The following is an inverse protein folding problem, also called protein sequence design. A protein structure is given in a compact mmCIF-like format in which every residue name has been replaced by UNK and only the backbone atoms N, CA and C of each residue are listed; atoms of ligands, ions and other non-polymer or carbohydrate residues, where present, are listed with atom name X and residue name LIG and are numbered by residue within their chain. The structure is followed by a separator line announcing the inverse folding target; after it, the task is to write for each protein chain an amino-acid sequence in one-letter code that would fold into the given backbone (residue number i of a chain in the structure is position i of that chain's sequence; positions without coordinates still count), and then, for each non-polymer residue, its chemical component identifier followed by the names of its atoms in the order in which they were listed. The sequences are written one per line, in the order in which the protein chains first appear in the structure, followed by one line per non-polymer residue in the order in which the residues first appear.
data_IF_060156899206
#
_entry.id   IF_060156899206
#
_cell.length_a   1.000
_cell.length_b   1.000
_cell.length_c   1.000
_cell.angle_alpha   90.00
_cell.angle_beta   90.00
_cell.angle_gamma   90.00
#
_symmetry.space_group_name_H-M   'P 1'
#
loop_
_entity.id
_entity.type
_entity.pdbx_description
1 polymer ?
#
# COMPACT_ATOMS: atom_id res chain seq x y z
N UNK A 1 -3.61 -54.58 -36.94
CA UNK A 1 -3.88 -53.88 -35.63
C UNK A 1 -3.09 -52.93 -35.75
N UNK A 2 -3.20 -51.94 -36.44
CA UNK A 2 -2.39 -50.33 -36.28
C UNK A 2 -3.23 -49.28 -36.35
N UNK A 3 -4.98 -49.33 -35.86
CA UNK A 3 -5.87 -48.15 -36.40
C UNK A 3 -5.92 -47.97 -34.46
N UNK A 4 -5.61 -48.61 -33.46
CA UNK A 4 -5.87 -48.14 -32.16
C UNK A 4 -4.80 -47.24 -31.48
N UNK A 5 -3.35 -47.52 -31.88
CA UNK A 5 -2.51 -47.02 -31.56
C UNK A 5 -2.46 -44.85 -31.68
N UNK A 6 -2.55 -44.89 -33.24
CA UNK A 6 -2.50 -44.12 -33.92
C UNK A 6 -4.13 -43.56 -33.43
N UNK A 7 -4.99 -43.93 -32.76
CA UNK A 7 -6.59 -43.36 -32.05
C UNK A 7 -6.03 -42.70 -31.06
N UNK A 8 -5.42 -43.22 -30.11
CA UNK A 8 -5.27 -43.43 -28.91
C UNK A 8 -4.46 -42.20 -28.40
N UNK A 9 -3.25 -41.93 -29.57
CA UNK A 9 -2.27 -41.09 -29.98
C UNK A 9 -3.11 -39.11 -30.30
N UNK A 10 -4.11 -39.43 -31.09
CA UNK A 10 -4.72 -38.72 -31.43
C UNK A 10 -5.34 -38.28 -30.25
N UNK A 11 -6.38 -38.88 -29.37
CA UNK A 11 -7.04 -39.12 -28.09
C UNK A 11 -6.37 -38.16 -27.05
N UNK A 12 -4.96 -38.78 -26.98
CA UNK A 12 -4.29 -37.86 -25.91
C UNK A 12 -3.64 -36.41 -26.50
N UNK A 13 -3.84 -36.55 -27.85
CA UNK A 13 -3.65 -34.88 -28.27
C UNK A 13 -4.58 -34.31 -28.12
N UNK A 14 -5.63 -34.28 -28.55
CA UNK A 14 -6.96 -33.52 -28.49
C UNK A 14 -7.44 -33.62 -26.93
N UNK A 15 -7.24 -34.47 -25.53
CA UNK A 15 -6.99 -34.15 -24.49
C UNK A 15 -6.35 -32.92 -24.14
N UNK A 16 -5.31 -32.83 -24.71
CA UNK A 16 -4.01 -32.20 -23.95
C UNK A 16 -4.51 -30.30 -24.68
N UNK A 17 -5.45 -30.57 -26.03
CA UNK A 17 -5.77 -28.98 -26.29
C UNK A 17 -7.29 -29.14 -25.47
N UNK A 18 -7.70 -29.34 -25.26
CA UNK A 18 -8.72 -29.32 -24.55
C UNK A 18 -8.41 -28.59 -22.78
N UNK A 19 -7.51 -29.25 -22.56
CA UNK A 19 -6.84 -28.50 -21.32
C UNK A 19 -6.64 -27.30 -21.18
N UNK A 20 -5.33 -27.13 -22.64
CA UNK A 20 -4.87 -26.09 -22.56
C UNK A 20 -5.82 -24.93 -23.40
N UNK A 21 -7.35 -25.12 -24.07
CA UNK A 21 -8.01 -24.43 -23.91
C UNK A 21 -8.81 -24.17 -23.12
N UNK A 22 -9.05 -24.82 -21.85
CA UNK A 22 -9.76 -24.78 -20.69
C UNK A 22 -8.40 -23.68 -20.14
N UNK A 23 -7.29 -24.14 -19.78
CA UNK A 23 -6.14 -23.45 -19.46
C UNK A 23 -6.47 -21.48 -19.77
N UNK A 24 -6.45 -21.43 -21.23
CA UNK A 24 -6.60 -20.16 -21.73
C UNK A 24 -7.99 -19.60 -21.62
N UNK A 25 -9.34 -20.47 -21.39
CA UNK A 25 -10.61 -19.43 -21.00
C UNK A 25 -10.22 -19.62 -19.79
N UNK A 26 -10.01 -20.06 -19.21
CA UNK A 26 -9.65 -19.42 -17.19
C UNK A 26 -8.65 -18.33 -17.40
N UNK A 27 -7.86 -17.99 -18.16
CA UNK A 27 -6.55 -16.77 -18.29
C UNK A 27 -7.69 -15.93 -19.02
N UNK A 28 -8.47 -16.06 -19.83
CA UNK A 28 -9.15 -14.96 -20.36
C UNK A 28 -10.71 -14.22 -19.62
N UNK A 29 -11.39 -15.61 -18.33
CA UNK A 29 -12.29 -15.06 -17.89
C UNK A 29 -11.30 -14.52 -16.47
N UNK A 30 -10.15 -14.38 -16.35
CA UNK A 30 -9.52 -13.78 -15.33
C UNK A 30 -8.94 -12.74 -16.08
N UNK A 31 -8.83 -12.70 -17.63
CA UNK A 31 -8.50 -11.26 -18.17
C UNK A 31 -9.88 -10.04 -18.50
N UNK A 32 -10.87 -10.79 -18.95
CA UNK A 32 -12.14 -10.40 -18.82
C UNK A 32 -12.69 -9.80 -17.36
N UNK A 33 -12.47 -10.27 -16.23
CA UNK A 33 -12.50 -9.82 -15.34
C UNK A 33 -11.59 -8.46 -14.58
N UNK A 34 -10.90 -8.27 -15.45
CA UNK A 34 -9.67 -7.35 -14.93
C UNK A 34 -9.42 -6.11 -15.90
N UNK A 35 -10.40 -5.62 -16.18
CA UNK A 35 -10.82 -4.26 -16.58
C UNK A 35 -11.80 -3.15 -15.57
N UNK A 36 -11.42 -2.29 -15.02
CA UNK A 36 -12.14 -0.98 -14.83
C UNK A 36 -13.83 -1.11 -14.16
N UNK A 37 -14.55 -1.80 -13.72
CA UNK A 37 -16.13 -2.57 -13.57
C UNK A 37 -16.68 -1.23 -12.40
N UNK A 38 -16.56 -0.01 -13.06
CA UNK A 38 -17.42 0.92 -12.34
C UNK A 38 -19.04 0.73 -12.37
N UNK A 39 -19.84 0.08 -11.61
CA UNK A 39 -21.00 0.39 -11.60
C UNK A 39 -22.22 0.77 -10.68
N UNK A 40 -23.14 1.35 -10.99
CA UNK A 40 -24.11 2.50 -10.08
C UNK A 40 -25.78 2.10 -10.37
N UNK A 41 -26.02 1.57 -8.95
CA UNK A 41 -27.53 1.24 -9.68
C UNK A 41 -28.44 2.44 -8.28
N UNK A 42 -29.59 3.50 -8.95
CA UNK A 42 -30.18 4.29 -8.04
C UNK A 42 -31.81 3.38 -8.42
N UNK A 43 -32.27 2.69 -6.76
CA UNK A 43 -33.57 2.08 -6.92
C UNK A 43 -34.47 2.65 -7.41
N UNK A 44 -34.63 4.19 -6.76
CA UNK A 44 -35.27 5.53 -7.01
C UNK A 44 -35.03 6.23 -6.81
N UNK A 45 -35.83 7.45 -7.26
CA UNK A 45 -35.26 8.93 -6.55
C UNK A 45 -36.39 9.16 -6.25
N UNK A 46 -36.59 10.12 -5.13
CA UNK A 46 -38.10 11.12 -4.62
C UNK A 46 -38.34 12.14 -4.40
N UNK A 47 -38.38 12.68 -5.08
CA UNK A 47 -38.75 14.11 -5.31
C UNK A 47 -39.93 14.97 -4.38
N UNK A 48 -39.84 15.46 -3.40
CA UNK A 48 -41.14 15.97 -2.24
C UNK A 48 -41.76 17.14 -3.49
N UNK A 49 -40.80 18.29 -3.44
CA UNK A 49 -41.55 19.61 -3.62
C UNK A 49 -40.29 20.12 -4.42
N UNK A 50 -40.49 20.39 -5.94
CA UNK A 50 -39.83 20.91 -7.21
C UNK A 50 -40.91 22.03 -7.62
N UNK A 51 -40.01 23.35 -7.61
CA UNK A 51 -40.13 24.25 -8.17
C UNK A 51 -39.48 24.68 -9.70
N UNK A 52 -38.72 23.73 -10.17
CA UNK A 52 -37.89 23.86 -11.26
C UNK A 52 -37.46 22.22 -12.37
N UNK A 53 -36.38 22.45 -13.14
CA UNK A 53 -36.30 20.95 -13.55
C UNK A 53 -35.18 19.75 -13.00
N UNK A 54 -35.73 18.67 -12.77
CA UNK A 54 -34.79 18.15 -12.52
C UNK A 54 -33.99 17.13 -13.69
N UNK A 55 -32.62 17.09 -13.74
CA UNK A 55 -31.94 16.77 -14.79
C UNK A 55 -30.75 15.95 -14.61
N UNK A 56 -30.51 14.79 -14.31
CA UNK A 56 -29.29 13.63 -14.09
C UNK A 56 -28.22 13.78 -15.22
N UNK A 57 -27.27 14.59 -14.58
CA UNK A 57 -26.04 14.39 -15.61
C UNK A 57 -24.32 14.27 -14.58
N UNK A 58 -23.35 13.88 -15.26
CA UNK A 58 -22.59 13.58 -14.48
C UNK A 58 -21.41 14.84 -14.68
N UNK A 59 -21.37 15.17 -13.56
CA UNK A 59 -20.33 16.09 -13.19
C UNK A 59 -19.00 16.06 -12.85
N UNK A 60 -18.43 15.61 -14.13
CA UNK A 60 -16.86 15.82 -14.06
C UNK A 60 -15.97 16.93 -14.40
N UNK A 61 -15.94 17.72 -13.02
CA UNK A 61 -15.30 19.25 -13.26
C UNK A 61 -13.73 19.37 -13.30
N UNK A 62 -13.14 17.95 -13.12
CA UNK A 62 -11.90 17.56 -13.66
C UNK A 62 -11.62 15.91 -14.68
N UNK A 63 -10.59 16.26 -15.19
CA UNK A 63 -10.61 14.96 -15.97
C UNK A 63 -9.96 13.96 -14.84
N UNK A 64 -10.31 12.70 -14.64
CA UNK A 64 -10.26 11.68 -14.13
C UNK A 64 -8.86 11.24 -14.82
N UNK A 65 -7.83 11.97 -14.39
CA UNK A 65 -5.93 10.85 -14.79
C UNK A 65 -6.16 10.25 -13.60
N UNK A 66 -7.13 9.48 -13.25
CA UNK A 66 -6.39 8.36 -12.86
C UNK A 66 -7.05 7.16 -12.80
N UNK A 67 -6.71 5.95 -13.49
CA UNK A 67 -7.53 5.31 -14.51
C UNK A 67 -8.42 3.67 -14.28
N UNK A 68 -7.44 3.49 -12.95
CA UNK A 68 -7.84 1.38 -12.93
C UNK A 68 -8.23 1.43 -11.55
N UNK A 69 -9.54 1.48 -11.69
CA UNK A 69 -10.51 0.46 -10.55
C UNK A 69 -11.66 0.05 -11.34
N UNK A 70 -12.33 -0.53 -10.57
CA UNK A 70 -13.33 -0.85 -10.78
C UNK A 70 -14.25 -1.09 -9.37
N UNK A 71 -15.37 0.04 -9.64
CA UNK A 71 -16.37 0.50 -8.42
C UNK A 71 -17.68 0.34 -8.59
N UNK A 72 -18.89 -0.42 -7.27
CA UNK A 72 -20.13 -0.40 -7.17
C UNK A 72 -20.69 0.39 -6.42
N UNK A 73 -21.79 0.36 -6.67
CA UNK A 73 -22.70 1.46 -5.85
C UNK A 73 -24.30 0.85 -5.28
N UNK A 74 -24.93 0.86 -4.75
CA UNK A 74 -26.45 0.39 -4.48
C UNK A 74 -26.94 1.68 -3.20
N UNK A 75 -27.73 2.47 -4.35
CA UNK A 75 -28.23 3.38 -3.61
C UNK A 75 -29.60 3.00 -3.90
N UNK A 76 -30.49 2.54 -2.72
CA UNK A 76 -31.97 2.27 -2.19
C UNK A 76 -32.82 3.37 -2.70
N UNK A 77 -33.06 4.22 -2.41
CA UNK A 77 -33.62 5.67 -2.63
C UNK A 77 -32.63 6.91 -2.39
N UNK A 78 -32.85 7.86 -2.99
CA UNK A 78 -32.84 9.28 -2.98
C UNK A 78 -33.72 10.09 -2.94
N UNK A 79 -33.68 10.73 -1.42
CA UNK A 79 -35.09 11.42 -1.07
C UNK A 79 -34.48 12.92 -0.94
N UNK A 80 -34.89 13.64 -2.41
CA UNK A 80 -34.62 15.47 -2.53
C UNK A 80 -35.68 15.99 -1.90
N UNK A 81 -35.66 16.60 -0.79
CA UNK A 81 -36.76 17.22 -0.07
C UNK A 81 -37.21 18.20 -0.71
N UNK A 82 -36.62 19.01 -1.33
CA UNK A 82 -36.69 20.53 -1.64
C UNK A 82 -36.09 21.01 -2.71
N UNK A 83 -36.43 21.71 -3.46
CA UNK A 83 -36.11 21.74 -4.57
C UNK A 83 -36.47 23.45 -4.66
N UNK A 84 -35.89 24.48 -4.65
CA UNK A 84 -36.54 25.75 -4.39
C UNK A 84 -36.39 27.05 -5.50
N UNK A 85 -34.95 26.61 -6.13
CA UNK A 85 -34.87 27.38 -7.59
C UNK A 85 -35.08 26.97 -9.08
N UNK A 86 -34.88 27.14 -9.82
CA UNK A 86 -35.19 27.07 -11.40
C UNK A 86 -33.65 26.60 -11.68
N UNK A 87 -32.84 25.75 -10.87
CA UNK A 87 -31.52 25.44 -11.28
C UNK A 87 -31.04 23.57 -11.95
N UNK A 88 -30.23 23.58 -12.00
CA UNK A 88 -29.89 21.87 -12.30
C UNK A 88 -29.64 21.12 -11.02
N UNK A 89 -29.79 19.90 -10.84
CA UNK A 89 -29.61 19.66 -9.46
C UNK A 89 -28.57 17.88 -10.08
N UNK A 90 -27.16 18.16 -9.83
CA UNK A 90 -26.36 16.85 -9.90
C UNK A 90 -26.33 16.06 -9.31
N UNK A 91 -25.92 14.86 -8.99
CA UNK A 91 -25.16 13.65 -8.00
C UNK A 91 -23.70 13.91 -8.48
N UNK A 92 -23.05 14.44 -7.81
CA UNK A 92 -21.41 14.21 -7.56
C UNK A 92 -20.75 13.01 -6.36
N UNK A 93 -19.90 12.31 -6.43
CA UNK A 93 -18.70 11.37 -5.86
C UNK A 93 -17.84 12.11 -5.35
N UNK A 94 -17.64 12.47 -3.74
CA UNK A 94 -16.75 12.94 -3.71
C UNK A 94 -15.68 12.20 -2.38
N UNK A 95 -14.48 11.74 -2.54
CA UNK A 95 -14.25 11.24 -1.30
C UNK A 95 -14.31 11.87 0.12
N UNK A 96 -15.07 11.49 0.91
CA UNK A 96 -14.70 12.35 2.08
C UNK A 96 -13.38 11.74 2.35
N UNK A 97 -12.89 13.09 2.43
CA UNK A 97 -11.34 12.81 3.37
C UNK A 97 -12.05 12.67 5.46
N UNK A 98 -11.87 11.60 5.80
CA UNK A 98 -11.90 11.30 6.76
C UNK A 98 -11.37 12.26 7.83
N UNK A 99 -12.68 12.73 8.70
CA UNK A 99 -12.06 13.61 9.87
C UNK A 99 -11.49 12.31 10.75
N UNK A 100 -10.39 12.38 11.32
CA UNK A 100 -9.55 11.86 12.29
C UNK A 100 -10.27 11.06 13.44
N UNK A 101 -11.02 9.84 13.41
CA UNK A 101 -11.22 8.74 14.48
C UNK A 101 -10.15 8.00 14.58
N UNK A 102 -9.44 7.96 16.08
CA UNK A 102 -8.35 7.06 16.09
C UNK A 102 -8.02 5.92 15.34
N UNK A 103 -6.92 6.59 14.98
CA UNK A 103 -6.57 5.49 14.11
C UNK A 103 -6.18 3.78 14.28
N UNK A 104 -5.72 3.54 15.31
CA UNK A 104 -4.94 2.55 16.09
C UNK A 104 -5.39 2.49 17.43
N UNK A 105 -5.12 1.07 17.70
CA UNK A 105 -5.26 1.12 19.05
C UNK A 105 -3.55 0.27 19.79
N UNK A 106 -3.01 1.02 20.19
CA UNK A 106 -1.58 0.92 20.61
C UNK A 106 -2.08 -0.30 21.88
N UNK A 107 -0.10 -0.72 21.27
CA UNK A 107 0.12 -2.28 22.45
C UNK A 107 -0.60 -2.08 23.75
N UNK A 108 0.27 -0.73 24.19
CA UNK A 108 0.13 -0.54 25.70
C UNK A 108 -1.55 -0.70 26.11
N UNK A 109 -1.96 0.17 25.17
CA UNK A 109 -3.88 -0.22 25.35
C UNK A 109 -4.38 -1.44 25.00
N UNK A 110 -3.88 -2.40 24.29
CA UNK A 110 -4.60 -3.65 23.91
C UNK A 110 -4.59 -4.78 25.06
N UNK A 111 -6.27 -5.10 24.95
CA UNK A 111 -6.39 -6.03 26.36
C UNK A 111 -7.01 -6.87 25.22
N UNK A 112 -7.25 -8.22 26.39
CA UNK A 112 -7.87 -9.36 25.81
C UNK A 112 -7.01 -10.34 24.65
N UNK A 113 -8.11 -10.29 23.51
CA UNK A 113 -8.12 -11.20 22.19
C UNK A 113 -6.51 -10.22 21.55
N UNK A 114 -7.08 -9.18 21.27
CA UNK A 114 -6.25 -8.25 20.44
C UNK A 114 -4.66 -8.11 21.23
N UNK A 115 -4.68 -8.30 22.46
CA UNK A 115 -2.99 -8.02 23.18
C UNK A 115 -2.60 -10.03 22.58
N UNK A 116 -3.57 -10.57 22.91
CA UNK A 116 -2.78 -12.38 22.37
C UNK A 116 -2.37 -12.35 21.10
N UNK A 117 -3.34 -11.71 19.95
CA UNK A 117 -2.92 -11.45 18.79
C UNK A 117 -1.58 -11.15 18.76
N UNK A 118 -1.31 -9.91 19.34
CA UNK A 118 -0.15 -8.29 19.02
C UNK A 118 1.05 -9.81 19.73
N UNK A 119 0.96 -10.07 20.52
CA UNK A 119 2.27 -11.27 20.89
C UNK A 119 2.40 -12.15 19.91
N UNK A 120 1.27 -13.05 19.26
CA UNK A 120 1.46 -13.19 17.80
C UNK A 120 2.14 -13.56 17.23
N UNK A 121 1.78 -12.02 16.64
CA UNK A 121 2.19 -11.00 15.53
C UNK A 121 3.99 -11.11 15.75
N UNK A 122 4.01 -10.26 17.03
CA UNK A 122 5.51 -10.01 17.44
C UNK A 122 6.23 -11.07 17.49
N UNK A 123 5.89 -12.35 17.80
CA UNK A 123 6.40 -13.87 17.83
C UNK A 123 6.90 -14.35 16.69
N UNK A 124 5.86 -14.23 15.47
CA UNK A 124 5.87 -14.24 14.78
C UNK A 124 6.98 -13.89 13.85
N UNK A 125 6.86 -12.65 13.63
CA UNK A 125 7.77 -11.84 13.32
C UNK A 125 8.73 -11.48 13.63
N UNK A 126 9.49 -12.32 14.40
CA UNK A 126 10.69 -11.76 15.68
C UNK A 126 10.78 -10.45 15.64
N UNK A 127 10.07 -9.31 16.42
CA UNK A 127 10.61 -8.09 16.53
C UNK A 127 9.67 -7.68 17.87
N UNK A 128 10.49 -6.40 18.48
CA UNK A 128 9.54 -6.49 19.89
C UNK A 128 8.44 -5.48 19.65
N UNK A 129 8.52 -4.51 18.95
CA UNK A 129 6.96 -3.94 19.11
C UNK A 129 5.83 -4.46 17.75
N UNK A 130 4.27 -4.16 18.39
CA UNK A 130 3.14 -4.43 17.22
C UNK A 130 3.66 -3.03 16.23
N UNK A 131 3.60 -3.51 14.84
CA UNK A 131 4.00 -2.21 13.34
C UNK A 131 2.52 -1.78 13.58
N UNK A 132 2.55 -0.69 13.33
CA UNK A 132 1.17 0.21 13.44
C UNK A 132 0.49 0.14 11.97
N UNK A 133 0.65 -0.57 11.34
CA UNK A 133 -0.03 -1.55 9.92
C UNK A 133 -1.22 -2.55 11.43
N UNK A 134 -0.70 -3.16 11.75
CA UNK A 134 -1.90 -4.09 12.71
C UNK A 134 -2.54 -3.23 13.57
N UNK A 135 -2.00 -2.33 14.71
CA UNK A 135 -2.60 -1.12 15.15
C UNK A 135 -3.92 -0.61 14.60
N UNK A 136 -3.44 -0.50 13.18
CA UNK A 136 -4.23 0.50 12.31
C UNK A 136 -6.12 -0.62 12.54
N UNK A 137 -5.50 -1.52 11.97
CA UNK A 137 -6.42 -2.88 11.59
C UNK A 137 -7.24 -3.32 13.13
N UNK A 138 -7.16 -3.32 14.37
CA UNK A 138 -7.61 -3.59 15.07
C UNK A 138 -8.60 -2.56 15.85
N UNK A 139 -8.82 -1.65 15.37
CA UNK A 139 -10.08 -0.53 15.60
C UNK A 139 -11.24 -1.76 15.07
N UNK A 140 -10.76 -2.66 14.00
CA UNK A 140 -11.94 -3.01 13.62
C UNK A 140 -11.42 -4.50 14.25
N UNK A 141 -11.68 -5.21 15.22
CA UNK A 141 -11.02 -6.11 15.73
C UNK A 141 -11.65 -7.45 14.90
N UNK A 142 -12.84 -7.81 13.83
CA UNK A 142 -12.77 -8.76 13.23
C UNK A 142 -11.77 -8.64 11.78
N UNK A 143 -11.17 -7.92 11.45
CA UNK A 143 -10.08 -7.60 10.72
C UNK A 143 -8.84 -7.87 11.01
N UNK A 144 -8.33 -7.61 12.24
CA UNK A 144 -7.31 -8.58 12.79
C UNK A 144 -7.10 -10.32 12.82
N UNK A 145 -8.26 -10.40 13.24
CA UNK A 145 -8.54 -11.85 13.87
C UNK A 145 -8.16 -11.98 12.05
N UNK A 146 -9.06 -12.17 11.30
CA UNK A 146 -8.76 -12.71 9.53
C UNK A 146 -7.26 -12.60 9.59
N UNK A 147 -6.64 -11.23 9.30
CA UNK A 147 -5.14 -10.89 9.24
C UNK A 147 -4.63 -11.82 9.64
N UNK A 148 -4.44 -12.48 11.07
CA UNK A 148 -3.98 -12.94 12.23
C UNK A 148 -4.13 -14.49 11.76
N UNK A 149 -5.58 -15.02 11.29
CA UNK A 149 -5.85 -16.87 10.79
C UNK A 149 -4.54 -16.86 9.51
N UNK A 150 -4.97 -15.57 8.60
CA UNK A 150 -4.12 -15.90 7.38
C UNK A 150 -2.84 -15.78 7.82
N UNK A 151 -2.49 -14.98 8.51
CA UNK A 151 -0.73 -14.85 8.91
C UNK A 151 -0.50 -16.46 9.59
N UNK A 152 -1.08 -17.11 10.47
CA UNK A 152 -0.60 -18.46 11.16
C UNK A 152 -1.21 -19.65 10.37
N UNK A 153 -1.30 -19.61 9.46
CA UNK A 153 -1.89 -20.51 7.99
C UNK A 153 -0.56 -20.66 6.78
N UNK A 154 -0.35 -19.25 6.75
CA UNK A 154 0.67 -19.03 5.68
C UNK A 154 2.13 -19.50 6.18
N UNK A 155 2.38 -18.90 7.57
CA UNK A 155 3.64 -18.83 8.33
C UNK A 155 3.79 -19.76 9.14
N UNK A 156 5.10 -20.48 9.29
CA UNK A 156 5.44 -21.42 10.33
C UNK A 156 6.36 -21.36 11.22
N UNK A 157 7.11 -20.20 10.24
CA UNK A 157 8.83 -20.04 11.10
C UNK A 157 9.30 -18.32 11.20
N UNK A 158 9.69 -18.12 11.30
CA UNK A 158 10.20 -16.69 11.50
C UNK A 158 11.28 -16.11 10.13
N UNK A 159 11.78 -17.44 9.47
CA UNK A 159 12.72 -17.41 8.55
C UNK A 159 12.34 -16.44 7.65
N UNK A 160 11.64 -16.81 6.73
CA UNK A 160 10.65 -15.99 5.57
C UNK A 160 10.69 -14.26 5.95
N UNK A 161 10.44 -13.55 6.94
CA UNK A 161 10.57 -12.56 7.19
C UNK A 161 12.04 -12.24 7.63
N UNK A 162 12.57 -12.61 8.31
CA UNK A 162 14.30 -12.25 8.20
C UNK A 162 14.67 -12.59 7.48
N UNK A 163 14.75 -13.20 6.14
CA UNK A 163 15.49 -13.71 4.87
C UNK A 163 15.37 -12.10 3.85
N UNK A 164 13.37 -11.75 3.89
CA UNK A 164 13.06 -10.72 3.07
C UNK A 164 13.74 -9.75 3.54
N UNK A 165 13.27 -9.36 4.88
CA UNK A 165 14.32 -7.71 5.95
C UNK A 165 15.97 -7.79 5.26
N UNK A 166 16.14 -9.06 5.52
CA UNK A 166 17.80 -8.87 4.86
C UNK A 166 18.35 -8.67 3.42
N UNK A 167 17.22 -9.06 2.85
CA UNK A 167 17.74 -9.05 1.56
C UNK A 167 17.13 -7.57 1.22
N UNK A 168 16.47 -6.95 2.05
CA UNK A 168 16.02 -5.54 2.04
C UNK A 168 17.00 -4.73 2.47
N UNK A 169 17.99 -5.12 3.68
CA UNK A 169 19.16 -4.32 3.89
C UNK A 169 20.19 -4.33 2.81
N UNK A 170 20.18 -5.56 2.49
CA UNK A 170 21.16 -5.81 0.88
C UNK A 170 21.13 -4.43 0.20
N UNK A 171 19.66 -4.33 -0.27
CA UNK A 171 19.25 -3.65 -1.47
C UNK A 171 19.74 -2.18 -1.06
N UNK A 172 19.32 -1.84 -0.01
CA UNK A 172 19.74 -0.23 0.80
C UNK A 172 21.56 -0.22 0.93
N UNK A 173 22.15 -1.32 1.18
CA UNK A 173 23.25 -0.94 0.91
C UNK A 173 24.48 -0.76 -0.28
N UNK A 174 23.80 -1.50 -1.07
CA UNK A 174 23.97 -1.68 -2.68
C UNK A 174 23.26 -0.51 -3.62
N UNK A 175 22.39 0.10 -3.05
CA UNK A 175 22.10 1.16 -3.74
C UNK A 175 22.07 2.62 -3.35
N UNK A 176 22.56 2.43 -2.12
CA UNK A 176 22.89 3.69 -1.18
C UNK A 176 24.50 4.14 -1.25
N UNK A 177 25.29 2.95 -0.80
CA UNK A 177 26.33 3.36 0.27
C UNK A 177 27.29 3.10 -0.45
N UNK A 178 28.20 3.89 -1.34
CA UNK A 178 29.86 4.08 -0.98
C UNK A 178 30.12 5.49 -0.94
N UNK A 179 29.06 6.75 -1.86
CA UNK A 179 30.06 7.99 -1.82
C UNK A 179 29.27 8.89 -0.84
N UNK A 180 28.42 8.51 0.21
CA UNK A 180 28.14 9.64 1.00
C UNK A 180 29.56 9.45 2.32
N UNK A 181 29.83 10.42 2.47
CA UNK A 181 30.73 10.92 3.66
C UNK A 181 30.22 10.86 4.56
N UNK A 182 29.94 9.77 5.30
CA UNK A 182 29.46 9.41 7.32
C UNK A 182 30.60 10.58 8.11
N UNK A 183 30.31 11.82 8.13
CA UNK A 183 30.70 12.31 9.58
C UNK A 183 30.50 11.23 10.66
N UNK A 184 31.36 11.68 11.52
CA UNK A 184 31.31 10.93 13.18
C UNK A 184 29.81 10.49 13.59
N UNK A 185 29.15 9.37 13.85
CA UNK A 185 27.97 9.51 14.48
C UNK A 185 27.54 10.47 15.74
N UNK A 186 26.34 11.05 15.54
CA UNK A 186 25.76 12.36 15.98
C UNK A 186 24.70 12.05 16.68
N UNK A 187 24.11 10.78 17.03
CA UNK A 187 23.18 10.43 17.58
C UNK A 187 23.56 9.34 18.70
N UNK A 188 23.10 9.08 19.84
CA UNK A 188 23.12 8.14 21.20
C UNK A 188 22.76 7.13 20.73
N UNK A 189 23.50 5.42 20.71
CA UNK A 189 23.14 4.28 20.37
C UNK A 189 21.45 3.71 20.62
N UNK A 190 20.96 4.23 21.71
CA UNK A 190 19.76 3.82 22.00
C UNK A 190 18.55 4.47 20.34
N UNK A 191 19.13 5.48 19.45
CA UNK A 191 18.32 6.03 18.73
C UNK A 191 18.83 5.42 17.14
N UNK A 192 20.16 4.74 17.37
CA UNK A 192 20.76 4.04 16.25
C UNK A 192 19.56 2.51 16.59
N UNK A 193 19.84 1.92 17.40
CA UNK A 193 18.72 0.63 18.00
C UNK A 193 16.86 0.65 17.80
N UNK A 194 16.87 1.85 17.52
CA UNK A 194 15.62 2.36 17.23
C UNK A 194 15.17 2.40 15.74
N UNK A 195 16.37 3.17 15.67
CA UNK A 195 15.88 2.95 13.94
C UNK A 195 15.93 2.04 12.88
N UNK A 196 17.11 0.99 13.50
CA UNK A 196 16.97 -0.25 12.98
C UNK A 196 15.95 -1.43 13.11
N UNK A 197 15.39 -0.99 14.30
CA UNK A 197 14.31 -2.21 14.70
C UNK A 197 12.85 -1.64 14.19
N UNK A 198 12.69 -0.21 13.60
CA UNK A 198 11.75 -0.17 12.73
C UNK A 198 11.57 0.29 11.24
N UNK A 199 13.06 -0.40 10.86
CA UNK A 199 13.14 -0.51 9.64
C UNK A 199 12.77 -2.07 9.59
N UNK A 200 13.40 -2.89 10.70
CA UNK A 200 13.00 -4.30 10.57
C UNK A 200 11.55 -4.45 10.58
N UNK A 201 10.60 -3.57 11.39
CA UNK A 201 9.31 -3.98 11.47
C UNK A 201 8.28 -3.38 10.71
N UNK A 202 8.63 -2.30 9.58
CA UNK A 202 8.42 -2.01 8.33
C UNK A 202 8.37 -3.22 7.08
N UNK A 203 9.79 -3.62 7.25
CA UNK A 203 9.86 -4.72 6.35
C UNK A 203 9.68 -5.67 6.03
N UNK A 204 9.69 -6.65 7.25
CA UNK A 204 8.63 -7.71 7.19
C UNK A 204 7.36 -7.48 7.86
N UNK A 205 6.61 -6.23 8.11
CA UNK A 205 5.10 -6.08 7.34
C UNK A 205 4.92 -5.84 6.22
N UNK A 206 5.76 -5.45 5.05
CA UNK A 206 5.55 -5.04 4.04
C UNK A 206 5.20 -6.37 3.05
N UNK A 207 6.44 -7.52 3.77
CA UNK A 207 6.18 -9.18 3.55
C UNK A 207 4.22 -10.00 3.46
N UNK A 208 4.35 -9.17 4.56
CA UNK A 208 2.91 -9.57 5.30
C UNK A 208 1.41 -8.53 3.99
N UNK A 209 1.78 -7.60 4.11
CA UNK A 209 1.36 -6.26 3.27
C UNK A 209 1.02 -7.37 1.61
N UNK A 210 2.22 -7.09 1.35
CA UNK A 210 2.37 -7.75 0.00
C UNK A 210 1.75 -9.41 -0.39
N UNK A 211 1.74 -10.10 0.51
CA UNK A 211 0.97 -11.29 0.76
C UNK A 211 -0.74 -11.14 0.71
N UNK A 212 -1.06 -10.22 1.56
CA UNK A 212 -2.36 -10.34 1.70
C UNK A 212 -3.14 -9.01 0.89
N UNK A 213 -2.37 -8.81 0.24
CA UNK A 213 -2.56 -8.11 -1.50
C UNK A 213 -2.66 -8.86 -2.67
N UNK A 214 -1.62 -10.09 -2.81
CA UNK A 214 -1.74 -10.83 -4.17
C UNK A 214 -2.32 -12.08 -3.58
N UNK A 215 -3.03 -12.67 -2.08
CA UNK A 215 -3.90 -13.11 -2.04
C UNK A 215 -5.28 -12.91 -2.37
N UNK A 216 -5.55 -11.70 -2.33
CA UNK A 216 -6.89 -11.31 -2.20
C UNK A 216 -7.12 -11.02 -3.57
N UNK A 217 -6.21 -10.28 -4.69
CA UNK A 217 -6.31 -9.63 -5.72
C UNK A 217 -4.97 -9.98 -6.83
N UNK A 218 -5.07 -11.56 -6.98
CA UNK A 218 -3.89 -12.11 -7.83
C UNK A 218 -3.34 -10.94 -8.68
N UNK A 219 -2.04 -10.65 -8.95
CA UNK A 219 -1.51 -9.90 -9.97
C UNK A 219 -1.75 -8.50 -9.34
N UNK A 220 -2.26 -7.97 -8.58
CA UNK A 220 -2.13 -6.63 -8.00
C UNK A 220 -1.01 -5.71 -7.85
N UNK A 221 0.06 -6.44 -7.44
CA UNK A 221 1.64 -5.58 -7.14
C UNK A 221 1.80 -5.90 -9.06
N UNK A 222 1.87 -6.76 -9.50
CA UNK A 222 2.49 -6.70 -10.96
C UNK A 222 1.87 -5.11 -11.85
N UNK A 223 0.76 -4.99 -11.25
CA UNK A 223 -0.13 -3.97 -11.75
C UNK A 223 0.47 -2.81 -11.53
N UNK A 224 0.27 -2.68 -10.43
CA UNK A 224 1.06 -1.73 -9.55
C UNK A 224 2.18 -0.64 -9.81
N UNK A 225 3.09 -1.68 -10.40
CA UNK A 225 4.47 -1.32 -10.65
C UNK A 225 4.36 0.00 -11.82
N UNK A 226 3.09 0.48 -12.54
CA UNK A 226 3.13 1.35 -13.09
C UNK A 226 2.60 2.49 -12.37
N UNK A 227 2.65 2.32 -10.78
CA UNK A 227 2.24 3.83 -10.42
C UNK A 227 3.01 4.52 -9.39
N UNK A 228 4.16 3.25 -8.90
CA UNK A 228 5.77 3.56 -8.68
C UNK A 228 6.43 4.17 -9.64
N UNK A 229 5.83 4.28 -11.03
CA UNK A 229 7.11 4.76 -12.18
C UNK A 229 6.54 6.64 -11.92
N UNK A 230 5.21 6.96 -11.39
CA UNK A 230 4.96 7.85 -11.16
C UNK A 230 5.77 8.63 -10.00
N UNK A 231 6.06 8.16 -8.88
CA UNK A 231 6.86 8.84 -7.87
C UNK A 231 8.40 8.95 -8.84
N UNK A 232 9.07 8.01 -9.45
CA UNK A 232 9.84 8.51 -9.89
C UNK A 232 9.74 10.01 -10.79
N UNK A 233 8.99 10.06 -11.38
CA UNK A 233 8.48 11.40 -12.05
C UNK A 233 8.73 12.78 -11.08
N UNK A 234 7.97 12.44 -10.17
CA UNK A 234 8.02 13.25 -8.99
C UNK A 234 9.32 13.46 -8.35
N UNK A 235 9.97 12.89 -8.05
CA UNK A 235 11.53 12.68 -8.01
C UNK A 235 12.67 13.17 -8.72
N UNK A 236 12.15 13.13 -10.03
CA UNK A 236 13.12 14.06 -10.78
C UNK A 236 12.47 15.50 -11.19
N UNK A 237 11.08 16.24 -10.79
CA UNK A 237 11.10 16.77 -10.88
C UNK A 237 11.40 18.17 -10.00
N UNK A 238 11.21 17.14 -8.60
CA UNK A 238 11.55 17.92 -7.13
C UNK A 238 13.47 18.64 -6.76
N UNK A 239 13.97 18.01 -7.75
CA UNK A 239 15.33 17.80 -8.22
C UNK A 239 15.97 19.32 -8.91
N UNK A 240 14.82 19.68 -9.20
CA UNK A 240 15.17 21.08 -10.08
C UNK A 240 14.45 22.19 -9.52
N UNK A 241 13.78 21.76 -8.72
CA UNK A 241 13.46 23.40 -7.62
C UNK A 241 13.91 23.71 -6.79
N UNK A 242 14.88 22.95 -6.00
CA UNK A 242 15.48 23.00 -4.82
C UNK A 242 16.72 24.23 -4.71
N UNK A 243 16.99 24.81 -5.61
CA UNK A 243 18.34 25.57 -5.99
C UNK A 243 17.82 26.85 -5.25
N UNK A 244 17.16 27.25 -4.90
CA UNK A 244 16.97 28.53 -3.89
C UNK A 244 16.83 28.89 -2.65
N UNK A 245 16.94 29.27 -1.71
CA UNK A 245 16.98 29.59 -0.36
C UNK A 245 16.85 28.65 1.03
N UNK A 246 17.69 29.10 1.83
CA UNK A 246 17.45 28.17 3.37
C UNK A 246 16.08 28.26 3.85
N UNK A 247 15.49 27.11 3.34
CA UNK A 247 14.13 25.88 3.96
C UNK A 247 13.63 26.47 5.19
N UNK A 248 12.70 26.80 5.60
CA UNK A 248 12.55 26.61 7.22
C UNK A 248 11.86 25.08 7.53
N UNK A 249 12.24 24.66 8.90
CA UNK A 249 11.73 23.64 8.82
C UNK A 249 10.53 22.86 8.01
N UNK A 250 9.44 23.58 8.52
CA UNK A 250 8.76 22.98 8.14
C UNK A 250 8.39 22.74 6.23
N UNK A 251 8.84 23.54 5.63
CA UNK A 251 9.39 23.89 4.08
C UNK A 251 10.05 22.39 3.99
N UNK A 252 11.34 22.19 4.72
CA UNK A 252 11.64 20.58 4.00
C UNK A 252 10.99 19.40 4.29
N UNK A 253 10.08 19.60 6.00
CA UNK A 253 8.87 19.08 6.20
C UNK A 253 7.89 18.39 5.01
N UNK A 254 7.51 19.43 4.26
CA UNK A 254 6.46 19.32 3.63
C UNK A 254 7.06 19.73 1.83
N UNK A 255 8.16 19.58 1.58
CA UNK A 255 9.13 19.21 0.80
C UNK A 255 9.07 17.47 0.52
N UNK A 256 9.40 16.86 1.51
CA UNK A 256 9.65 15.60 1.54
C UNK A 256 8.69 14.74 1.56
N UNK A 257 7.44 15.60 2.26
CA UNK A 257 6.05 14.69 2.09
C UNK A 257 5.51 14.68 0.73
N UNK A 258 5.90 16.21 0.39
CA UNK A 258 4.91 16.39 -0.91
C UNK A 258 5.89 15.71 -2.25
N UNK A 259 7.24 15.26 -2.26
CA UNK A 259 8.52 14.81 -2.63
C UNK A 259 7.52 12.90 -2.94
N UNK A 260 7.47 12.49 -1.58
CA UNK A 260 6.77 11.06 -1.80
C UNK A 260 5.57 10.47 -1.68
N UNK A 261 4.91 11.50 -1.63
CA UNK A 261 3.25 11.40 -1.95
C UNK A 261 3.37 11.49 -0.22
N UNK A 262 3.39 11.60 0.65
CA UNK A 262 3.07 11.32 1.96
C UNK A 262 2.35 12.47 2.67
N UNK A 263 1.46 11.62 3.06
CA UNK A 263 0.49 12.62 4.22
C UNK A 263 1.49 12.86 5.49
N UNK A 264 2.05 11.44 5.94
CA UNK A 264 2.90 11.54 7.51
C UNK A 264 4.28 11.10 7.38
N UNK A 265 4.96 11.86 7.58
CA UNK A 265 6.87 10.53 7.76
C UNK A 265 6.86 10.29 8.88
N UNK A 266 7.46 9.16 8.92
CA UNK A 266 7.87 8.12 10.19
C UNK A 266 8.12 8.79 11.19
N UNK A 267 7.62 8.16 12.40
CA UNK A 267 7.50 8.52 13.47
C UNK A 267 9.33 9.05 14.12
N UNK A 268 9.92 8.34 13.98
CA UNK A 268 11.43 8.75 14.00
C UNK A 268 11.78 10.17 13.55
N UNK A 269 10.77 10.77 12.87
CA UNK A 269 11.67 12.40 12.38
C UNK A 269 10.98 12.91 13.53
N UNK A 270 10.29 13.32 14.14
CA UNK A 270 9.55 13.90 15.38
C UNK A 270 10.80 14.23 16.15
N UNK A 271 12.21 13.72 16.39
CA UNK A 271 13.34 13.91 17.08
C UNK A 271 14.08 14.57 16.32
N UNK A 272 13.93 14.09 14.53
CA UNK A 272 14.92 14.94 13.26
C UNK A 272 14.74 16.24 13.21
N UNK A 273 12.95 16.47 13.30
CA UNK A 273 12.47 17.94 13.72
C UNK A 273 12.99 18.26 14.30
N UNK A 274 13.09 18.16 15.61
CA UNK A 274 13.60 19.08 16.84
C UNK A 274 14.61 19.28 16.88
N UNK A 275 15.08 18.89 15.95
CA UNK A 275 16.93 19.20 15.75
C UNK A 275 17.18 20.06 14.30
N UNK A 276 17.03 21.46 14.05
CA UNK A 276 16.96 22.31 12.87
C UNK A 276 18.50 22.10 11.79
N UNK A 277 19.54 21.83 12.49
CA UNK A 277 20.98 21.87 11.89
C UNK A 277 20.94 19.96 11.06
N UNK A 278 20.89 19.66 12.46
CA UNK A 278 20.72 18.14 11.96
C UNK A 278 19.44 17.48 10.32
N UNK A 279 18.21 18.25 10.96
CA UNK A 279 16.93 18.08 9.75
C UNK A 279 17.78 18.28 8.19
N UNK A 280 18.95 19.84 8.38
CA UNK A 280 19.40 20.51 7.08
C UNK A 280 20.56 20.09 6.87
N UNK A 281 20.88 19.28 7.17
CA UNK A 281 22.21 18.09 6.82
C UNK A 281 21.49 17.18 6.05
N UNK A 282 20.47 16.56 6.96
CA UNK A 282 20.01 15.07 6.43
C UNK A 282 19.51 15.25 4.86
N UNK A 283 18.25 16.49 5.23
CA UNK A 283 17.83 16.57 3.91
C UNK A 283 18.97 17.19 2.26
N UNK A 284 20.10 18.38 2.85
CA UNK A 284 20.38 18.53 1.93
C UNK A 284 22.05 17.56 1.57
N UNK A 285 22.03 17.02 2.44
CA UNK A 285 23.27 16.51 1.99
C UNK A 285 23.45 14.86 2.23
N UNK A 286 22.31 13.97 2.47
CA UNK A 286 21.64 12.57 2.33
C UNK A 286 20.45 12.55 1.48
N UNK A 287 19.38 13.08 1.72
CA UNK A 287 17.91 12.72 1.10
C UNK A 287 18.35 13.46 -0.53
N UNK A 288 18.99 14.57 -0.62
CA UNK A 288 18.69 15.23 -1.87
C UNK A 288 19.86 14.59 -2.68
N UNK A 289 21.14 13.88 -2.13
CA UNK A 289 21.96 13.45 -3.10
C UNK A 289 21.39 12.13 -3.86
N UNK A 290 20.65 11.29 -2.70
CA UNK A 290 20.42 10.02 -3.20
C UNK A 290 19.15 10.01 -4.20
N UNK A 291 18.36 11.27 -4.31
CA UNK A 291 17.62 11.13 -5.04
C UNK A 291 18.21 11.81 -6.37
N UNK A 292 19.08 12.75 -6.30
CA UNK A 292 20.02 13.38 -7.45
C UNK A 292 20.68 11.89 -8.51
N UNK A 293 21.06 11.34 -7.92
CA UNK A 293 22.30 10.14 -8.16
C UNK A 293 20.99 9.37 -8.92
N UNK A 294 19.65 9.33 -8.26
CA UNK A 294 18.11 8.16 -8.59
C UNK A 294 19.05 6.77 -7.85
N UNK A 295 19.76 6.79 -6.92
CA UNK A 295 19.49 5.82 -5.65
C UNK A 295 18.15 5.23 -4.88
N UNK A 296 17.64 7.02 -4.61
CA UNK A 296 16.46 6.55 -4.04
C UNK A 296 15.13 5.66 -5.12
N UNK A 297 15.06 5.84 -6.49
CA UNK A 297 14.53 5.15 -7.20
C UNK A 297 15.06 3.90 -7.55
N UNK A 298 16.02 3.65 -7.94
CA UNK A 298 16.55 2.42 -7.86
C UNK A 298 16.20 1.13 -6.54
N UNK A 299 16.19 1.79 -5.27
CA UNK A 299 16.15 1.20 -4.37
C UNK A 299 14.30 1.01 -3.95
N UNK A 300 14.16 1.78 -4.55
CA UNK A 300 12.22 1.63 -4.65
C UNK A 300 11.96 0.32 -5.53
N UNK A 301 12.83 0.34 -6.78
CA UNK A 301 12.21 -0.75 -7.74
C UNK A 301 12.38 -1.96 -7.64
N UNK A 302 13.54 -1.94 -6.77
CA UNK A 302 14.48 -3.52 -6.81
C UNK A 302 13.84 -3.97 -5.04
N UNK A 303 13.32 -3.46 -4.39
CA UNK A 303 12.42 -3.23 -3.14
C UNK A 303 11.13 -4.03 -3.71
N UNK A 304 10.41 -3.53 -4.88
CA UNK A 304 9.54 -3.65 -5.26
C UNK A 304 9.19 -4.97 -6.14
N UNK A 305 10.06 -5.28 -6.56
CA UNK A 305 10.51 -6.90 -7.16
C UNK A 305 10.50 -7.30 -6.14
N UNK A 306 11.40 -7.17 -5.19
CA UNK A 306 12.11 -8.29 -3.72
C UNK A 306 10.54 -8.63 -3.30
N UNK A 307 9.34 -7.87 -3.12
CA UNK A 307 8.18 -8.00 -2.64
C UNK A 307 7.21 -8.93 -3.71
N UNK A 308 7.21 -8.74 -5.28
CA UNK A 308 6.92 -9.17 -5.77
C UNK A 308 7.23 -10.97 -6.33
N UNK A 309 8.51 -11.14 -5.82
CA UNK A 309 9.27 -12.45 -6.02
C UNK A 309 8.80 -12.93 -4.63
N UNK A 310 8.64 -12.97 -3.75
CA UNK A 310 8.10 -13.85 -2.43
C UNK A 310 6.35 -13.43 -2.38
N UNK A 311 6.03 -13.11 -3.30
CA UNK A 311 4.46 -13.02 -2.70
C UNK A 311 4.09 -13.78 -4.15
N UNK A 312 4.34 -14.56 -4.93
CA UNK A 312 3.90 -14.95 -6.04
C UNK A 312 3.81 -16.33 -5.77
N UNK A 313 4.05 -16.84 -4.30
CA UNK A 313 3.63 -18.46 -4.04
C UNK A 313 2.65 -18.55 -3.01
N UNK A 314 1.62 -17.89 -3.03
CA UNK A 314 0.82 -18.38 -1.88
C UNK A 314 -0.32 -18.99 -2.11
N UNK A 315 -0.46 -20.21 -0.82
CA UNK A 315 -1.11 -21.15 -1.27
C UNK A 315 -2.26 -21.01 -0.53
N UNK A 316 -2.42 -20.11 0.32
CA UNK A 316 -3.96 -19.84 0.94
C UNK A 316 -4.90 -18.08 0.41
N UNK A 317 -5.88 -18.47 0.31
CA UNK A 317 -6.62 -17.81 0.39
C UNK A 317 -7.53 -16.84 1.44
N UNK A 318 -7.36 -15.24 1.80
CA UNK A 318 -7.77 -14.89 2.71
C UNK A 318 -9.22 -15.10 2.85
N UNK A 319 -9.96 -15.47 3.66
CA UNK A 319 -11.61 -15.65 3.56
C UNK A 319 -12.27 -14.35 3.85
N UNK A 320 -12.31 -13.82 3.08
CA UNK A 320 -12.93 -12.10 3.21
C UNK A 320 -14.85 -12.37 3.37
N UNK A 321 -15.30 -13.95 3.02
CA UNK A 321 -16.86 -13.57 3.41
C UNK A 321 -17.43 -13.32 4.29
N UNK A 322 -16.51 -13.32 5.66
CA UNK A 322 -17.12 -13.11 6.90
C UNK A 322 -17.06 -11.66 7.24
N UNK A 323 -16.04 -10.73 6.51
CA UNK A 323 -16.33 -9.32 7.24
C UNK A 323 -17.22 -8.61 5.81
N UNK A 324 -17.63 -7.42 6.57
CA UNK A 324 -18.60 -6.75 5.60
C UNK A 324 -18.11 -6.01 4.82
N UNK A 325 -18.58 -5.10 3.65
CA UNK A 325 -18.00 -4.58 2.92
C UNK A 325 -17.36 -3.43 2.95
N UNK A 326 -17.59 -2.71 4.39
CA UNK A 326 -17.03 -1.44 5.12
C UNK A 326 -15.59 -1.86 5.56
N UNK A 327 -15.19 -2.87 6.30
CA UNK A 327 -14.40 -3.80 6.98
C UNK A 327 -13.47 -4.29 5.98
N UNK A 328 -13.72 -4.84 4.79
CA UNK A 328 -13.43 -5.45 3.59
C UNK A 328 -12.36 -4.05 2.49
N UNK A 329 -13.52 -2.66 2.45
CA UNK A 329 -12.73 -1.54 1.98
C UNK A 329 -11.94 -0.92 2.91
N UNK A 330 -12.17 -0.66 4.48
CA UNK A 330 -11.10 -0.41 5.45
C UNK A 330 -9.80 -1.57 5.21
N UNK A 331 -10.02 -2.83 5.14
CA UNK A 331 -8.46 -3.39 5.23
C UNK A 331 -7.83 -2.99 3.75
N UNK A 332 -8.38 -3.12 2.59
CA UNK A 332 -7.54 -2.49 1.72
C UNK A 332 -7.44 -1.36 1.32
N UNK A 333 -8.18 -0.40 2.28
CA UNK A 333 -7.30 0.91 2.04
C UNK A 333 -6.04 1.36 2.81
N UNK A 334 -5.97 0.72 3.98
CA UNK A 334 -5.13 0.29 5.13
C UNK A 334 -3.61 -0.26 3.84
N UNK A 335 -4.13 -1.31 3.16
CA UNK A 335 -3.10 -2.60 2.68
C UNK A 335 -2.25 -1.01 1.62
N UNK A 336 -2.93 -0.78 1.21
CA UNK A 336 -2.61 0.26 -0.30
C UNK A 336 -2.10 1.13 0.41
N UNK A 337 -2.12 1.77 1.65
CA UNK A 337 -1.51 3.14 2.08
C UNK A 337 -0.04 2.48 2.82
N UNK A 338 -0.37 1.44 3.71
CA UNK A 338 1.00 1.17 4.07
C UNK A 338 2.08 0.59 2.88
N UNK A 339 1.78 -0.13 1.92
CA UNK A 339 2.60 -0.53 0.70
C UNK A 339 3.00 0.85 -0.03
N UNK A 340 2.21 1.75 -0.13
CA UNK A 340 3.39 3.35 -0.03
C UNK A 340 3.86 3.65 0.59
N UNK A 341 3.69 4.04 2.01
CA UNK A 341 4.32 4.25 2.71
C UNK A 341 5.77 3.75 3.34
N UNK A 342 5.52 2.40 3.76
CA UNK A 342 6.74 1.58 4.45
C UNK A 342 8.16 1.20 3.64
N UNK A 343 8.02 1.36 2.38
CA UNK A 343 9.27 1.34 1.00
C UNK A 343 10.37 2.27 1.48
N UNK A 344 9.25 3.47 1.46
CA UNK A 344 9.61 5.40 1.88
C UNK A 344 10.16 5.83 3.17
N UNK A 345 9.45 5.12 4.04
CA UNK A 345 9.55 5.01 5.46
C UNK A 345 10.81 4.39 5.88
N UNK A 346 10.90 3.00 5.33
CA UNK A 346 12.55 2.22 5.19
C UNK A 346 13.86 2.90 4.75
N UNK A 347 13.61 3.87 3.46
CA UNK A 347 14.31 4.32 2.60
C UNK A 347 14.98 5.57 3.76
N UNK A 348 14.17 6.71 4.46
CA UNK A 348 14.18 7.37 5.38
C UNK A 348 14.95 7.49 6.26
N UNK A 349 14.72 5.99 7.13
CA UNK A 349 14.65 5.58 8.42
C UNK A 349 16.84 5.19 8.06
N UNK A 350 16.61 4.30 7.20
CA UNK A 350 18.13 3.95 6.71
C UNK A 350 19.27 5.05 6.56
N UNK A 351 18.72 6.49 5.70
CA UNK A 351 19.17 7.34 5.68
C UNK A 351 19.81 8.12 7.15
N UNK A 352 19.11 7.94 7.78
CA UNK A 352 19.24 8.42 9.10
C UNK A 352 20.09 8.08 10.14
N UNK A 353 20.00 6.46 9.81
CA UNK A 353 21.35 5.74 10.33
C UNK A 353 23.13 6.39 9.57
N UNK A 354 22.61 7.23 8.80
CA UNK A 354 23.76 7.43 8.04
C UNK A 354 23.97 9.06 8.51
N UNK A 355 23.58 9.79 9.34
CA UNK A 355 23.69 11.00 10.20
C UNK A 355 24.80 10.22 11.39
#
# INVERSE_FOLDING_TARGET
MHSNQSNDEHILQLKQQIHSLQQQIQQLNSYINYSNVYEYYIQGVKLEKVKGTFQLGQLTQNELADSDGIHRFYIGEIIIKEIEDTGTVGLGITEKRKESQNKEIPSEHATGEIKAMYNGINTLLAIENTPSFFQSLSVHEQILIKVWEFMNEQWKSTDEFTTFYENTLKLLNESINPRINITKPNFEDEVYISLADYIEEQAKTLLVIGCLLESNFPNYLSKYKSKMTKIKSKLTAAINETQSNIATIQTIVDTIKSTFDLDTLPSSFEELVEQPDTLRHFYYHLLHQVMENGDAVEFLDNLYELILDNTCNITNELNLNELTPEEQGYLFATLLESLNQYPIFILLEYLQLQL
#
